data_IF_858380699590
#
_entry.id   IF_858380699590
#
_cell.length_a   1.000
_cell.length_b   1.000
_cell.length_c   1.000
_cell.angle_alpha   90.00
_cell.angle_beta   90.00
_cell.angle_gamma   90.00
#
_symmetry.space_group_name_H-M   'P 1'
#
loop_
_entity.id
_entity.type
_entity.pdbx_description
1 polymer ?
#
# COMPACT_ATOMS: atom_id res chain seq x y z
N UNK A 1 -6.18 4.23 57.47
CA UNK A 1 -5.93 5.35 56.42
C UNK A 1 -6.77 5.25 55.22
N UNK A 2 -7.48 5.46 54.52
CA UNK A 2 -8.43 6.20 53.85
C UNK A 2 -8.34 5.85 52.25
N UNK A 3 -8.80 4.88 51.84
CA UNK A 3 -8.66 4.58 49.98
C UNK A 3 -9.40 5.73 49.39
N UNK A 4 -8.87 6.15 48.05
CA UNK A 4 -9.73 6.88 47.42
C UNK A 4 -10.35 6.25 46.58
N UNK A 5 -11.86 5.69 47.10
CA UNK A 5 -12.69 5.34 46.07
C UNK A 5 -12.88 6.42 45.33
N UNK A 6 -13.49 6.23 43.69
CA UNK A 6 -14.84 7.16 42.97
C UNK A 6 -14.74 7.76 41.72
N UNK A 7 -15.27 7.31 40.52
CA UNK A 7 -16.87 6.69 40.35
C UNK A 7 -16.84 6.32 38.90
N UNK A 8 -18.06 6.14 38.54
CA UNK A 8 -18.71 6.53 37.02
C UNK A 8 -18.37 6.53 35.49
N UNK A 9 -18.55 5.37 34.62
CA UNK A 9 -19.64 4.82 35.00
C UNK A 9 -20.62 5.15 33.79
N UNK A 10 -20.56 5.06 32.55
CA UNK A 10 -21.62 5.47 31.61
C UNK A 10 -21.43 4.46 30.39
N UNK A 11 -22.26 3.27 30.30
CA UNK A 11 -22.56 2.44 29.66
C UNK A 11 -24.21 2.52 28.75
N UNK A 12 -23.81 2.71 27.31
CA UNK A 12 -25.49 3.23 26.63
C UNK A 12 -25.25 2.43 25.31
N UNK A 13 -25.41 1.29 25.60
CA UNK A 13 -26.00 0.51 24.42
C UNK A 13 -27.20 0.96 23.48
N UNK A 14 -26.91 0.98 22.13
CA UNK A 14 -28.33 1.23 21.35
C UNK A 14 -27.55 0.03 19.99
N UNK A 15 -28.58 -1.14 20.22
CA UNK A 15 -28.34 -1.86 19.35
C UNK A 15 -29.94 -1.62 18.08
N UNK A 16 -29.92 -1.99 16.92
CA UNK A 16 -30.84 -2.19 15.56
C UNK A 16 -30.72 -1.31 14.79
N UNK A 17 -30.00 -1.89 13.60
CA UNK A 17 -30.25 -2.64 12.84
C UNK A 17 -31.62 -1.85 11.41
N UNK A 18 -31.00 -1.55 10.30
CA UNK A 18 -31.16 -1.37 8.84
C UNK A 18 -30.30 -2.20 7.83
N UNK A 19 -31.02 -3.06 7.12
CA UNK A 19 -30.80 -3.66 6.18
C UNK A 19 -31.07 -3.16 4.20
N UNK A 20 -30.34 -3.15 3.46
CA UNK A 20 -30.88 -3.34 2.05
C UNK A 20 -30.56 -2.17 1.29
N UNK A 21 -29.03 -2.27 1.11
CA UNK A 21 -28.92 -1.07 0.01
C UNK A 21 -28.15 -1.86 -1.23
N UNK A 22 -28.55 -3.13 -1.55
CA UNK A 22 -28.54 -3.64 -3.29
C UNK A 22 -29.83 -2.76 -3.97
N UNK A 23 -29.71 -2.24 -4.67
CA UNK A 23 -30.54 -2.15 -5.86
C UNK A 23 -29.92 -0.50 -6.40
N UNK A 24 -28.33 -0.56 -7.01
CA UNK A 24 -28.27 0.51 -8.24
C UNK A 24 -27.80 -0.49 -9.33
N UNK A 25 -27.88 -1.80 -9.92
CA UNK A 25 -28.04 -1.81 -11.03
C UNK A 25 -28.48 -0.68 -12.24
N UNK A 26 -27.80 0.08 -12.65
CA UNK A 26 -28.54 0.91 -13.76
C UNK A 26 -26.88 0.68 -15.00
N UNK A 27 -27.51 0.30 -16.23
CA UNK A 27 -27.23 0.55 -17.68
C UNK A 27 -25.70 0.26 -17.93
N UNK A 28 -25.51 -0.69 -19.06
CA UNK A 28 -24.48 -0.42 -19.83
C UNK A 28 -24.87 0.38 -20.96
N UNK A 29 -24.21 1.60 -20.44
CA UNK A 29 -24.44 2.46 -21.15
C UNK A 29 -23.05 3.01 -21.84
N UNK A 30 -22.59 2.99 -23.27
CA UNK A 30 -21.46 3.00 -24.28
C UNK A 30 -20.67 4.03 -24.30
N UNK A 31 -19.56 3.63 -23.12
CA UNK A 31 -18.87 4.94 -23.30
C UNK A 31 -17.77 4.69 -23.88
N UNK A 32 -17.52 4.99 -25.68
CA UNK A 32 -16.75 4.35 -26.50
C UNK A 32 -15.15 5.15 -25.73
N UNK A 33 -14.61 4.12 -26.73
CA UNK A 33 -13.52 4.99 -27.25
C UNK A 33 -12.98 6.46 -27.01
N UNK A 34 -12.37 6.41 -25.14
CA UNK A 34 -11.44 7.38 -25.74
C UNK A 34 -9.78 7.11 -25.33
N UNK A 35 -9.41 6.72 -26.99
CA UNK A 35 -7.55 6.67 -26.92
C UNK A 35 -7.12 8.13 -26.29
N UNK A 36 -7.02 7.96 -25.04
CA UNK A 36 -6.19 8.17 -24.02
C UNK A 36 -5.09 7.75 -25.02
N UNK A 37 -4.15 9.15 -25.51
CA UNK A 37 -3.14 8.86 -26.20
C UNK A 37 -1.53 8.05 -24.82
N UNK A 38 -1.57 6.95 -25.74
CA UNK A 38 -0.32 6.73 -24.88
C UNK A 38 1.14 7.60 -24.59
N UNK A 39 0.32 8.57 -23.68
CA UNK A 39 1.92 9.38 -23.42
C UNK A 39 2.45 8.06 -22.06
N UNK A 40 3.48 7.65 -22.85
CA UNK A 40 3.89 6.64 -21.92
C UNK A 40 4.75 7.47 -20.43
N UNK A 41 4.43 6.81 -19.48
CA UNK A 41 4.94 7.11 -18.26
C UNK A 41 6.41 7.35 -18.23
N UNK A 42 6.78 8.45 -18.37
CA UNK A 42 7.81 9.16 -18.70
C UNK A 42 8.97 8.70 -17.34
N UNK A 43 9.51 7.09 -17.00
CA UNK A 43 9.74 6.94 -15.62
C UNK A 43 11.03 8.25 -15.03
N UNK A 44 11.59 8.10 -15.84
CA UNK A 44 12.88 9.73 -16.03
C UNK A 44 12.09 10.63 -15.37
N UNK A 45 10.91 11.51 -16.07
CA UNK A 45 10.34 12.66 -15.44
C UNK A 45 9.41 12.62 -14.60
N UNK A 46 9.26 11.28 -13.64
CA UNK A 46 8.33 11.09 -12.61
C UNK A 46 8.88 11.30 -11.40
N UNK A 47 10.49 10.44 -12.16
CA UNK A 47 11.83 10.07 -10.80
C UNK A 47 11.80 12.03 -10.49
N UNK A 48 12.02 12.39 -11.13
CA UNK A 48 12.76 14.02 -11.49
C UNK A 48 11.86 14.96 -11.18
N UNK A 49 10.32 15.14 -11.23
CA UNK A 49 9.03 15.32 -10.46
C UNK A 49 9.06 15.19 -9.10
N UNK A 50 9.24 13.89 -8.99
CA UNK A 50 9.67 13.79 -7.14
C UNK A 50 10.16 14.06 -6.55
N UNK A 51 11.40 13.92 -7.28
CA UNK A 51 12.77 14.50 -6.52
C UNK A 51 12.64 16.25 -6.35
N UNK A 52 12.14 16.77 -7.29
CA UNK A 52 11.67 18.08 -7.15
C UNK A 52 11.06 18.41 -5.99
N UNK A 53 9.73 17.68 -6.16
CA UNK A 53 8.82 18.09 -5.14
C UNK A 53 9.26 17.58 -3.72
N UNK A 54 10.08 16.65 -3.48
CA UNK A 54 10.62 16.57 -2.25
C UNK A 54 11.86 17.47 -2.02
N UNK A 55 12.06 18.20 -2.68
CA UNK A 55 13.52 18.61 -2.28
C UNK A 55 12.77 20.09 -1.89
N UNK A 56 11.50 20.76 -2.68
CA UNK A 56 10.59 21.74 -2.33
C UNK A 56 10.20 21.14 -1.16
N UNK A 57 9.38 20.20 -0.43
CA UNK A 57 8.51 20.05 0.80
C UNK A 57 9.43 20.48 1.80
N UNK A 58 11.18 19.50 1.84
CA UNK A 58 12.27 19.61 2.79
C UNK A 58 12.51 21.52 2.46
N UNK A 59 12.44 21.94 1.49
CA UNK A 59 12.99 23.45 1.44
C UNK A 59 11.65 24.30 2.63
N UNK A 60 10.50 24.19 2.86
CA UNK A 60 9.42 24.78 2.62
C UNK A 60 9.55 23.86 4.69
N UNK A 61 10.28 23.15 4.84
CA UNK A 61 10.10 22.46 6.36
C UNK A 61 11.53 22.92 6.81
N UNK A 62 11.99 23.41 6.39
CA UNK A 62 13.30 24.58 7.05
C UNK A 62 13.25 25.61 7.14
N UNK A 63 12.40 26.41 6.15
CA UNK A 63 11.77 28.00 6.59
C UNK A 63 10.88 27.56 7.58
N UNK A 64 10.44 26.44 8.03
CA UNK A 64 8.99 26.92 9.13
C UNK A 64 9.70 26.36 10.52
N UNK A 65 11.39 25.49 10.37
CA UNK A 65 11.48 25.09 11.49
C UNK A 65 11.96 25.97 12.07
N UNK A 66 12.58 27.22 11.25
CA UNK A 66 14.06 27.74 11.52
C UNK A 66 15.00 27.56 12.18
N UNK A 67 15.87 26.53 11.87
CA UNK A 67 16.88 26.31 12.29
C UNK A 67 18.01 27.11 13.04
N UNK A 68 18.78 27.35 14.32
CA UNK A 68 19.34 28.05 14.40
C UNK A 68 20.87 28.22 13.69
N UNK A 69 21.03 27.29 12.71
CA UNK A 69 22.38 27.73 12.21
C UNK A 69 21.86 25.90 11.61
N UNK A 70 22.94 26.52 10.11
CA UNK A 70 23.22 25.15 9.28
C UNK A 70 23.41 23.64 9.89
N UNK A 71 24.46 24.01 10.54
CA UNK A 71 24.48 22.75 11.27
C UNK A 71 23.31 21.58 12.36
N UNK A 72 22.16 22.44 12.96
CA UNK A 72 21.45 21.81 13.33
C UNK A 72 20.73 21.38 12.36
N UNK A 73 20.09 22.41 11.17
CA UNK A 73 19.37 22.03 9.83
C UNK A 73 19.95 20.79 9.25
N UNK A 74 21.42 20.50 9.26
CA UNK A 74 21.92 18.82 8.55
C UNK A 74 21.36 18.14 9.39
N UNK A 75 21.69 17.99 10.75
CA UNK A 75 21.31 16.91 11.49
C UNK A 75 20.07 16.26 11.64
N UNK A 76 19.04 17.65 11.56
CA UNK A 76 17.73 17.37 11.16
C UNK A 76 17.19 16.54 10.21
N UNK A 77 17.91 17.61 8.66
CA UNK A 77 17.73 16.70 7.72
C UNK A 77 17.98 15.41 8.02
N UNK A 78 18.75 14.92 8.25
CA UNK A 78 19.30 13.23 8.13
C UNK A 78 18.50 12.90 8.84
N UNK A 79 17.88 12.82 10.01
CA UNK A 79 16.59 12.55 10.68
C UNK A 79 15.31 12.35 10.13
N UNK A 80 14.98 12.86 9.48
CA UNK A 80 14.00 13.68 8.71
C UNK A 80 13.77 12.64 7.75
N UNK A 81 14.83 12.78 6.38
CA UNK A 81 15.04 11.98 5.48
C UNK A 81 14.50 10.38 6.01
N UNK A 82 15.58 9.39 6.78
CA UNK A 82 15.78 8.96 7.63
C UNK A 82 14.32 8.29 7.86
N UNK A 83 13.56 8.76 8.65
CA UNK A 83 12.02 8.24 9.38
C UNK A 83 11.07 8.56 8.01
N UNK A 84 11.47 9.50 6.82
CA UNK A 84 10.60 9.65 5.36
C UNK A 84 10.74 8.25 4.89
N UNK A 85 12.29 7.49 4.75
CA UNK A 85 12.32 6.47 3.91
C UNK A 85 11.66 5.26 4.91
N UNK A 86 12.09 5.40 5.73
CA UNK A 86 11.54 4.09 6.70
C UNK A 86 10.09 3.84 6.44
N UNK A 87 9.26 5.34 7.07
CA UNK A 87 7.47 5.25 6.59
C UNK A 87 7.42 4.83 4.86
N UNK A 88 8.19 5.50 4.53
CA UNK A 88 8.35 4.94 2.35
C UNK A 88 7.96 3.50 2.53
N UNK A 89 9.07 2.59 3.03
CA UNK A 89 9.45 1.77 3.06
C UNK A 89 8.17 0.60 3.69
N UNK A 90 7.76 1.36 4.88
CA UNK A 90 6.46 0.78 5.79
C UNK A 90 5.43 0.67 5.11
N UNK A 91 4.90 1.72 4.26
CA UNK A 91 3.79 2.07 3.65
C UNK A 91 3.73 1.51 1.92
N UNK A 92 4.58 1.25 1.73
CA UNK A 92 4.84 0.94 0.42
C UNK A 92 4.62 1.82 -0.99
N UNK A 93 5.25 1.52 -1.77
CA UNK A 93 4.93 3.24 -2.94
C UNK A 93 3.86 2.44 -3.93
N UNK A 94 2.67 2.22 -3.27
CA UNK A 94 1.38 1.69 -3.22
C UNK A 94 0.66 1.62 -2.43
N UNK A 95 -0.11 2.16 -1.55
CA UNK A 95 -1.38 1.99 -0.63
C UNK A 95 -1.93 0.86 -1.80
N UNK A 96 -3.23 0.50 -0.86
CA UNK A 96 -4.25 -0.54 -1.66
C UNK A 96 -5.06 0.35 -2.81
N UNK A 97 -4.17 0.27 -4.15
CA UNK A 97 -4.80 0.88 -5.06
C UNK A 97 -4.18 2.21 -5.90
N UNK A 98 -2.33 2.37 -5.56
CA UNK A 98 -1.32 2.75 -6.11
C UNK A 98 -1.10 2.11 -7.05
N UNK A 99 0.11 2.17 -8.15
CA UNK A 99 0.42 2.09 -9.11
C UNK A 99 1.43 0.51 -9.11
N UNK A 100 1.45 -0.15 -7.98
CA UNK A 100 2.21 -1.02 -7.73
C UNK A 100 1.74 -2.20 -6.37
N UNK A 101 0.39 -1.78 -5.81
CA UNK A 101 -0.26 -2.73 -4.99
C UNK A 101 -0.85 -4.30 -5.80
N UNK A 102 -0.82 -4.79 -5.13
CA UNK A 102 -1.50 -6.51 -6.07
C UNK A 102 -2.89 -6.26 -6.56
N UNK A 103 -2.72 -5.13 -6.52
CA UNK A 103 -4.52 -5.32 -7.41
C UNK A 103 -4.78 -4.07 -8.11
N UNK A 104 -3.77 -2.80 -7.87
CA UNK A 104 -4.24 -1.84 -8.48
C UNK A 104 -3.90 -1.56 -9.73
N UNK A 105 -4.59 -1.13 -10.79
CA UNK A 105 -4.62 -0.94 -11.99
C UNK A 105 -4.41 -1.84 -12.97
N UNK A 106 -5.12 -2.00 -13.92
CA UNK A 106 -5.17 -3.24 -15.45
C UNK A 106 -3.93 -2.16 -15.92
N UNK A 107 -2.86 -2.97 -16.74
CA UNK A 107 -2.37 -3.33 -17.90
C UNK A 107 -1.58 -1.71 -17.98
N UNK A 108 -0.96 -1.75 -17.78
CA UNK A 108 0.72 -1.22 -18.72
C UNK A 108 1.83 -2.61 -18.30
N UNK A 109 1.94 -3.63 -19.62
CA UNK A 109 2.39 -3.92 -20.15
C UNK A 109 3.81 -3.17 -20.11
N UNK A 110 4.94 -4.14 -19.67
CA UNK A 110 5.92 -4.46 -19.89
C UNK A 110 5.92 -4.92 -21.30
N UNK A 111 6.16 -4.41 -22.66
CA UNK A 111 6.91 -4.66 -23.88
C UNK A 111 7.71 -5.11 -23.25
N UNK A 112 8.23 -7.12 -23.79
CA UNK A 112 9.27 -7.35 -23.91
C UNK A 112 9.65 -8.55 -22.86
N UNK A 113 8.86 -7.99 -21.67
CA UNK A 113 9.32 -9.44 -20.34
C UNK A 113 7.91 -9.81 -20.89
N UNK A 114 8.31 -11.53 -21.14
CA UNK A 114 7.53 -12.75 -21.32
C UNK A 114 7.03 -12.68 -20.00
N UNK A 115 6.47 -12.55 -19.27
CA UNK A 115 5.74 -12.88 -17.70
C UNK A 115 5.11 -13.92 -18.60
N UNK A 116 6.08 -15.07 -17.79
CA UNK A 116 5.86 -16.55 -17.40
C UNK A 116 4.72 -16.56 -16.91
N UNK A 117 3.44 -16.56 -17.58
CA UNK A 117 2.06 -16.67 -16.92
C UNK A 117 2.06 -17.47 -15.62
N UNK A 118 1.50 -16.87 -14.60
CA UNK A 118 1.21 -17.51 -13.25
C UNK A 118 0.86 -19.16 -13.42
N UNK A 119 1.11 -20.31 -13.23
CA UNK A 119 1.44 -21.27 -13.45
C UNK A 119 -0.33 -21.69 -13.39
N UNK A 120 -0.58 -21.38 -12.28
CA UNK A 120 -2.02 -20.96 -11.86
C UNK A 120 -3.06 -20.98 -12.99
N UNK A 121 -2.80 -19.58 -13.66
CA UNK A 121 -3.69 -19.07 -14.18
C UNK A 121 -3.94 -19.78 -15.73
N UNK A 122 -2.05 -20.22 -15.94
CA UNK A 122 -2.25 -21.25 -17.00
C UNK A 122 -3.18 -22.36 -17.05
N UNK A 123 -3.09 -23.08 -15.99
CA UNK A 123 -3.98 -23.85 -15.54
C UNK A 123 -5.86 -23.56 -15.48
N UNK A 124 -5.92 -22.69 -14.94
CA UNK A 124 -7.15 -22.51 -15.37
C UNK A 124 -7.35 -21.69 -16.26
N UNK A 125 -6.86 -21.22 -17.34
CA UNK A 125 -7.48 -20.97 -18.81
C UNK A 125 -7.15 -22.54 -19.42
N UNK A 126 -6.47 -23.44 -19.06
CA UNK A 126 -6.68 -24.69 -19.78
C UNK A 126 -7.37 -24.89 -19.71
N UNK A 127 -8.28 -25.28 -18.00
CA UNK A 127 -9.30 -25.83 -17.77
C UNK A 127 -10.00 -25.19 -18.35
N UNK A 128 -10.82 -24.33 -18.92
CA UNK A 128 -12.21 -22.78 -19.29
C UNK A 128 -11.64 -23.37 -21.14
N UNK A 129 -10.87 -23.55 -21.40
CA UNK A 129 -10.65 -24.25 -23.14
C UNK A 129 -11.12 -25.43 -23.23
N UNK A 130 -10.89 -26.18 -22.44
CA UNK A 130 -11.17 -27.39 -22.57
C UNK A 130 -12.55 -28.03 -21.74
N UNK A 131 -13.22 -27.37 -21.19
CA UNK A 131 -14.77 -27.22 -20.91
C UNK A 131 -15.84 -26.43 -22.04
N UNK A 132 -15.01 -25.78 -22.74
CA UNK A 132 -15.50 -25.05 -23.71
C UNK A 132 -15.21 -26.20 -24.84
N UNK A 133 -14.62 -27.17 -25.03
CA UNK A 133 -14.57 -27.79 -26.47
C UNK A 133 -15.72 -28.80 -27.24
N UNK A 134 -16.57 -29.32 -27.67
CA UNK A 134 -17.30 -30.34 -27.73
C UNK A 134 -16.51 -31.25 -27.87
N UNK A 135 -16.89 -32.62 -27.00
CA UNK A 135 -16.24 -33.64 -26.77
C UNK A 135 -15.08 -34.19 -26.27
N UNK A 136 -14.83 -32.86 -25.18
CA UNK A 136 -13.88 -33.31 -24.07
C UNK A 136 -14.14 -33.79 -23.43
N UNK A 137 -13.31 -34.97 -23.09
CA UNK A 137 -13.33 -36.75 -21.94
C UNK A 137 -13.60 -35.77 -20.40
N UNK A 138 -14.62 -36.73 -20.05
CA UNK A 138 -14.23 -36.74 -18.59
C UNK A 138 -13.60 -36.50 -17.46
N UNK A 139 -12.69 -37.82 -18.07
CA UNK A 139 -11.08 -37.76 -17.52
C UNK A 139 -10.01 -36.81 -17.72
N UNK A 140 -9.98 -36.17 -19.17
CA UNK A 140 -9.07 -34.52 -19.27
C UNK A 140 -9.64 -33.80 -18.19
N UNK A 141 -11.35 -33.50 -18.03
CA UNK A 141 -11.54 -32.39 -17.39
C UNK A 141 -11.21 -32.49 -15.87
N UNK A 142 -10.69 -33.55 -15.48
CA UNK A 142 -11.19 -34.36 -14.12
C UNK A 142 -9.72 -34.07 -14.03
N UNK A 143 -8.37 -34.08 -14.63
CA UNK A 143 -6.90 -34.55 -14.67
C UNK A 143 -6.69 -32.66 -14.63
N UNK A 144 -7.29 -32.20 -15.35
CA UNK A 144 -7.08 -30.77 -15.69
C UNK A 144 -7.37 -29.72 -14.29
N UNK A 145 -8.72 -30.01 -13.26
CA UNK A 145 -9.24 -29.79 -12.21
C UNK A 145 -8.16 -30.10 -11.14
N UNK A 146 -7.76 -31.12 -11.32
CA UNK A 146 -6.75 -31.54 -10.05
C UNK A 146 -5.77 -30.83 -10.29
N UNK A 147 -5.12 -30.65 -11.81
CA UNK A 147 -3.83 -29.82 -11.62
C UNK A 147 -4.35 -28.01 -11.14
N UNK A 148 -5.27 -27.42 -11.34
CA UNK A 148 -6.02 -26.21 -11.22
C UNK A 148 -6.03 -26.20 -9.85
N UNK A 149 -6.46 -27.29 -8.49
CA UNK A 149 -6.87 -27.42 -7.22
C UNK A 149 -5.26 -26.95 -6.87
N UNK A 150 -4.05 -28.20 -7.38
CA UNK A 150 -2.83 -27.80 -6.48
C UNK A 150 -2.33 -26.92 -6.98
N UNK A 151 -1.80 -26.53 -7.86
CA UNK A 151 -1.49 -25.36 -8.35
C UNK A 151 -1.93 -24.10 -7.61
N UNK A 152 -3.50 -24.28 -7.14
CA UNK A 152 -4.27 -22.98 -6.36
C UNK A 152 -4.06 -23.44 -4.98
N UNK A 153 -3.27 -24.43 -4.83
CA UNK A 153 -3.44 -24.42 -3.12
C UNK A 153 -1.49 -23.88 -2.69
N UNK A 154 -0.89 -23.98 -3.82
CA UNK A 154 0.60 -23.95 -3.50
C UNK A 154 0.34 -21.88 -3.81
N UNK A 155 -0.24 -21.43 -4.70
CA UNK A 155 -0.95 -20.25 -4.88
C UNK A 155 -0.90 -19.60 -3.56
N UNK A 156 -1.82 -19.78 -3.03
CA UNK A 156 -2.48 -19.90 -1.80
C UNK A 156 -1.52 -19.47 -0.66
N UNK A 157 -0.59 -20.59 -0.20
CA UNK A 157 0.54 -20.45 0.16
C UNK A 157 1.73 -19.94 0.28
N UNK A 158 1.74 -19.40 -0.88
CA UNK A 158 3.07 -18.37 -1.39
C UNK A 158 2.78 -16.87 -0.96
N UNK A 159 1.55 -16.68 -1.05
CA UNK A 159 0.60 -15.36 -1.01
C UNK A 159 0.70 -15.46 0.83
N UNK A 160 0.46 -16.32 1.31
CA UNK A 160 0.15 -16.27 2.43
C UNK A 160 1.12 -16.11 3.51
N UNK A 161 2.79 -16.61 3.04
CA UNK A 161 4.31 -16.36 3.25
C UNK A 161 4.24 -15.23 2.85
N UNK A 162 4.22 -14.44 1.60
CA UNK A 162 4.98 -13.05 0.82
C UNK A 162 4.02 -12.32 2.21
N UNK A 163 2.66 -12.49 2.43
CA UNK A 163 1.81 -11.36 3.13
C UNK A 163 2.54 -11.59 4.78
N UNK A 164 2.69 -12.43 5.31
CA UNK A 164 3.45 -12.86 6.59
C UNK A 164 5.01 -11.89 6.42
N UNK A 165 5.29 -12.20 5.54
CA UNK A 165 7.22 -11.64 5.51
C UNK A 165 6.58 -9.98 5.44
N UNK A 166 5.88 -9.52 4.49
CA UNK A 166 5.69 -8.00 4.39
C UNK A 166 5.15 -7.46 5.51
N UNK A 167 3.99 -8.66 6.21
CA UNK A 167 3.80 -7.93 7.29
C UNK A 167 5.00 -7.44 8.36
N UNK A 168 5.87 -8.60 8.78
CA UNK A 168 6.50 -8.32 9.62
C UNK A 168 7.88 -7.42 9.24
N UNK A 169 8.23 -7.80 8.12
CA UNK A 169 9.16 -6.34 7.23
C UNK A 169 8.76 -4.57 7.81
N UNK A 170 6.77 -4.38 8.01
CA UNK A 170 6.14 -3.40 7.97
C UNK A 170 6.24 -3.77 9.71
N UNK A 171 6.49 -4.29 10.26
CA UNK A 171 5.92 -4.31 12.12
C UNK A 171 7.71 -3.91 12.27
N UNK A 172 8.34 -4.36 11.38
CA UNK A 172 10.38 -3.96 12.10
C UNK A 172 10.29 -2.51 11.40
N UNK A 173 9.71 -1.99 10.50
CA UNK A 173 10.23 -0.55 9.71
C UNK A 173 9.17 0.19 11.07
N UNK A 174 8.08 -0.25 11.40
CA UNK A 174 7.21 1.04 12.45
C UNK A 174 7.87 1.20 13.51
N UNK A 175 8.27 -0.09 14.07
CA UNK A 175 9.31 0.19 15.49
C UNK A 175 10.56 0.95 14.86
N UNK A 176 11.43 0.98 13.94
CA UNK A 176 12.30 1.57 13.69
C UNK A 176 11.24 2.85 13.51
N UNK A 177 11.26 3.44 12.83
CA UNK A 177 10.42 4.85 12.71
C UNK A 177 10.16 5.58 13.92
N UNK A 178 9.11 4.87 14.90
CA UNK A 178 9.33 5.23 16.32
C UNK A 178 10.22 5.35 17.28
N UNK A 179 10.90 4.67 16.81
CA UNK A 179 12.79 4.84 17.62
C UNK A 179 13.30 5.83 17.00
N UNK A 180 13.57 6.55 15.89
CA UNK A 180 13.52 7.78 15.27
C UNK A 180 12.77 8.79 15.57
N UNK A 181 11.45 8.99 15.75
CA UNK A 181 10.79 9.64 16.28
C UNK A 181 11.12 10.42 17.40
N UNK A 182 11.34 9.34 18.46
CA UNK A 182 11.54 9.56 19.82
C UNK A 182 13.01 10.33 20.09
N UNK A 183 14.28 9.97 19.16
CA UNK A 183 15.15 10.66 18.86
C UNK A 183 15.49 11.97 18.40
N UNK A 184 14.49 12.02 17.79
CA UNK A 184 14.27 13.34 16.84
C UNK A 184 13.36 14.78 17.89
N UNK A 185 12.86 13.41 18.96
CA UNK A 185 11.84 14.80 19.75
C UNK A 185 12.95 15.25 20.80
N UNK A 186 14.15 14.14 21.37
CA UNK A 186 14.97 14.45 22.31
C UNK A 186 15.96 15.80 21.56
N UNK A 187 16.32 16.10 20.60
CA UNK A 187 16.86 17.12 19.72
C UNK A 187 16.10 18.46 19.27
N UNK A 188 14.83 18.10 18.94
CA UNK A 188 14.15 19.64 18.79
C UNK A 188 13.35 19.66 19.88
N UNK A 189 13.12 22.06 19.43
CA UNK A 189 12.41 22.27 19.95
C UNK A 189 10.82 22.23 20.52
N UNK A 190 10.03 22.80 21.19
CA UNK A 190 9.01 22.44 21.18
C UNK A 190 8.23 22.82 19.85
N UNK A 191 8.38 24.37 19.48
CA UNK A 191 8.13 24.70 18.29
C UNK A 191 8.66 23.84 16.77
N UNK A 192 9.72 23.56 17.11
CA UNK A 192 9.79 22.34 15.50
C UNK A 192 9.43 21.03 15.82
N UNK A 193 8.83 20.72 17.05
CA UNK A 193 8.17 19.40 17.43
C UNK A 193 6.51 19.55 16.72
N UNK A 194 6.06 20.83 17.05
CA UNK A 194 4.53 21.25 16.65
C UNK A 194 4.94 21.61 14.80
N UNK A 195 5.83 22.16 14.45
CA UNK A 195 6.27 21.74 12.53
C UNK A 195 6.46 20.57 12.57
N UNK A 196 6.73 19.33 12.95
CA UNK A 196 7.10 18.14 12.55
C UNK A 196 5.58 17.01 12.89
N UNK A 197 5.04 17.78 13.70
CA UNK A 197 3.17 17.04 13.86
C UNK A 197 2.59 17.20 12.94
N UNK A 198 2.61 18.58 12.54
CA UNK A 198 2.16 19.24 11.58
C UNK A 198 2.27 18.88 9.87
N UNK A 199 3.34 18.55 9.68
CA UNK A 199 3.86 17.49 8.79
C UNK A 199 3.56 15.67 9.20
N UNK A 200 3.16 15.80 9.81
CA UNK A 200 2.79 14.48 10.14
C UNK A 200 4.36 13.55 10.74
N UNK A 201 5.43 13.89 10.60
CA UNK A 201 6.62 12.98 10.60
C UNK A 201 6.79 12.65 12.31
N UNK A 202 6.41 13.72 13.12
CA UNK A 202 5.70 12.87 14.51
C UNK A 202 4.44 12.94 15.00
N UNK A 203 4.47 11.73 15.38
CA UNK A 203 3.04 11.14 16.19
C UNK A 203 3.28 10.65 17.74
#
# INVERSE_FOLDING_TARGET
>A
MVTWTRRIGWLLVVVVAMAAWDVFGQEGGDRGRRGGDGQGFNREEAERRAAEWRAERLKRLKEEMKPENDEEWQVLEAKIKEISDVRRRSYGFGGPGGPGGPGGFGGFRREGEQQSADPYQQARNALHELVGQPGASNDAIKAALEKVRTLGEEARKKREEDEKRREAERAEARKKAEALQQELRGIVTLRQEAVLVYYGLLQ
#
